data_IF_979916103229
#
_entry.id   IF_979916103229
#
_cell.length_a   1.000
_cell.length_b   1.000
_cell.length_c   1.000
_cell.angle_alpha   90.00
_cell.angle_beta   90.00
_cell.angle_gamma   90.00
#
_symmetry.space_group_name_H-M   'P 1'
#
loop_
_entity.id
_entity.type
_entity.pdbx_description
1 polymer ?
#
# COMPACT_ATOMS: atom_id res chain seq x y z
N UNK A 1 -12.67 -22.19 -16.55
CA UNK A 1 -12.73 -21.45 -15.09
C UNK A 1 -14.56 -20.86 -14.77
N UNK A 2 -14.81 -21.20 -13.58
CA UNK A 2 -16.00 -20.53 -13.00
C UNK A 2 -16.23 -18.88 -13.40
N UNK A 3 -17.16 -18.62 -13.94
CA UNK A 3 -17.98 -17.26 -14.11
C UNK A 3 -17.36 -16.57 -13.01
N UNK A 4 -16.93 -15.14 -13.10
CA UNK A 4 -17.03 -14.03 -12.52
C UNK A 4 -17.80 -13.29 -12.24
N UNK A 5 -18.72 -13.46 -10.44
CA UNK A 5 -19.79 -12.47 -10.35
C UNK A 5 -19.96 -12.29 -9.21
N UNK A 6 -20.86 -11.06 -8.59
CA UNK A 6 -20.64 -10.95 -7.15
C UNK A 6 -20.19 -11.57 -6.20
N UNK A 7 -21.14 -12.27 -6.05
CA UNK A 7 -21.34 -13.92 -5.40
C UNK A 7 -19.79 -14.39 -5.50
N UNK A 8 -19.41 -14.87 -6.81
CA UNK A 8 -17.89 -15.52 -6.54
C UNK A 8 -16.87 -14.47 -5.46
N UNK A 9 -16.79 -13.41 -6.05
CA UNK A 9 -16.26 -12.47 -5.33
C UNK A 9 -16.40 -12.08 -4.43
N UNK A 10 -17.65 -12.13 -3.49
CA UNK A 10 -17.32 -12.33 -2.04
C UNK A 10 -17.25 -13.78 -1.48
N UNK A 11 -17.39 -14.91 -1.82
CA UNK A 11 -16.86 -16.13 -1.21
C UNK A 11 -15.60 -16.65 -1.59
N UNK A 12 -15.11 -15.89 -2.75
CA UNK A 12 -13.04 -15.73 -2.89
C UNK A 12 -12.73 -15.18 -1.53
N UNK A 13 -13.03 -13.78 -1.36
CA UNK A 13 -12.54 -13.18 -0.60
C UNK A 13 -12.54 -13.80 0.98
N UNK A 14 -13.86 -13.75 1.23
CA UNK A 14 -13.70 -14.53 2.69
C UNK A 14 -13.03 -16.33 2.86
N UNK A 15 -12.95 -17.14 1.54
CA UNK A 15 -12.32 -18.35 1.61
C UNK A 15 -10.52 -18.03 1.74
N UNK A 16 -10.21 -17.06 1.33
CA UNK A 16 -8.77 -16.31 1.30
C UNK A 16 -8.94 -16.14 2.62
N UNK A 17 -9.36 -15.19 3.09
CA UNK A 17 -9.25 -14.90 4.81
C UNK A 17 -9.73 -16.14 5.42
N UNK A 18 -10.40 -17.02 5.33
CA UNK A 18 -10.66 -18.47 6.56
C UNK A 18 -8.99 -18.88 6.21
N UNK A 19 -8.53 -19.12 4.84
CA UNK A 19 -7.31 -19.88 4.59
C UNK A 19 -6.28 -19.34 5.25
N UNK A 20 -6.08 -17.78 4.97
CA UNK A 20 -4.96 -17.04 5.61
C UNK A 20 -5.03 -16.36 6.91
N UNK A 21 -5.88 -16.28 7.25
CA UNK A 21 -6.85 -15.44 8.20
C UNK A 21 -6.10 -14.32 8.58
N UNK A 22 -6.13 -13.18 7.65
CA UNK A 22 -5.94 -12.04 6.69
C UNK A 22 -4.29 -12.13 6.64
N UNK A 23 -3.56 -12.96 6.53
CA UNK A 23 -1.89 -12.78 5.82
C UNK A 23 -1.37 -11.95 6.11
N UNK A 24 -0.74 -11.06 5.58
CA UNK A 24 0.09 -10.13 6.10
C UNK A 24 -0.77 -9.26 7.54
N UNK A 25 -1.51 -8.96 7.71
CA UNK A 25 -2.42 -8.83 8.60
C UNK A 25 -2.64 -9.50 9.69
N UNK A 26 -2.14 -10.76 9.61
CA UNK A 26 -3.10 -11.94 10.71
C UNK A 26 -3.31 -10.81 12.02
N UNK A 27 -1.99 -10.47 12.32
CA UNK A 27 -2.13 -9.93 14.01
C UNK A 27 -3.03 -9.44 14.15
N UNK A 28 -3.80 -8.71 13.29
CA UNK A 28 -5.06 -7.35 13.19
C UNK A 28 -6.33 -8.60 12.90
N UNK A 29 -6.41 -9.40 12.05
CA UNK A 29 -7.02 -9.91 11.50
C UNK A 29 -7.54 -11.21 12.20
N UNK A 30 -7.26 -11.95 12.53
CA UNK A 30 -6.95 -13.37 13.39
C UNK A 30 -8.36 -13.38 13.97
N UNK A 31 -8.08 -12.35 15.09
CA UNK A 31 -9.78 -12.44 15.96
C UNK A 31 -9.98 -11.01 15.83
N UNK A 32 -10.92 -9.88 14.69
CA UNK A 32 -10.90 -8.41 14.12
C UNK A 32 -11.58 -8.15 15.36
N UNK A 33 -11.08 -6.90 16.33
CA UNK A 33 -11.52 -6.19 17.11
C UNK A 33 -12.01 -4.53 16.05
N UNK A 34 -12.61 -3.76 16.28
CA UNK A 34 -13.04 -2.43 15.96
C UNK A 34 -11.13 -1.58 15.68
N UNK A 35 -10.70 -2.13 16.81
CA UNK A 35 -9.63 -1.19 17.00
C UNK A 35 -8.53 -1.63 16.52
N UNK A 36 -8.10 -3.12 16.06
CA UNK A 36 -7.47 -4.19 15.39
C UNK A 36 -7.37 -3.33 13.83
N UNK A 37 -8.92 -3.63 13.22
CA UNK A 37 -9.04 -2.79 11.75
C UNK A 37 -8.70 -1.98 11.58
N UNK A 38 -8.87 -0.78 12.61
CA UNK A 38 -8.69 0.81 12.35
C UNK A 38 -6.81 0.48 12.41
N UNK A 39 -6.19 -0.08 13.25
CA UNK A 39 -5.02 -0.25 13.23
C UNK A 39 -4.20 -0.70 11.95
N UNK A 40 -4.69 -1.62 11.67
CA UNK A 40 -5.00 -2.41 10.14
C UNK A 40 -4.87 -1.18 9.10
N UNK A 41 -5.40 -0.72 8.92
CA UNK A 41 -5.87 0.41 8.08
C UNK A 41 -4.96 1.56 8.02
N UNK A 42 -4.44 1.88 9.37
CA UNK A 42 -3.19 2.86 9.42
C UNK A 42 -2.04 2.26 9.13
N UNK A 43 -1.54 1.12 9.22
CA UNK A 43 -0.65 0.17 8.91
C UNK A 43 -0.55 0.36 7.62
N UNK A 44 -1.70 0.25 6.95
CA UNK A 44 -1.12 -0.13 5.47
C UNK A 44 -1.16 1.04 4.55
N UNK A 45 -2.55 1.77 5.62
CA UNK A 45 -2.14 3.08 4.50
C UNK A 45 -1.41 3.92 3.35
N UNK A 46 -0.13 3.98 4.32
CA UNK A 46 1.49 4.20 3.04
C UNK A 46 2.08 3.35 2.69
N UNK A 47 1.69 1.61 2.61
CA UNK A 47 1.94 0.64 2.38
C UNK A 47 1.28 -0.02 0.52
N UNK A 48 0.59 0.27 1.16
CA UNK A 48 -0.72 -0.36 -0.54
C UNK A 48 -0.75 0.96 -1.03
N UNK A 49 -0.34 1.01 -1.99
CA UNK A 49 -0.75 2.19 -3.34
C UNK A 49 -1.32 1.72 -4.60
N UNK A 50 -1.88 0.63 -5.00
CA UNK A 50 -2.42 0.08 -6.12
C UNK A 50 -3.56 0.56 -6.57
N UNK A 51 -3.71 0.97 -7.98
CA UNK A 51 -4.65 1.73 -8.89
C UNK A 51 -6.16 2.42 -8.45
N UNK A 52 -6.61 1.51 -7.47
CA UNK A 52 -7.69 1.06 -7.10
C UNK A 52 -8.07 1.57 -5.78
N UNK A 53 -6.91 1.28 -4.80
CA UNK A 53 -7.14 1.47 -3.35
C UNK A 53 -7.09 2.93 -3.10
N UNK A 54 -7.17 3.61 -3.56
CA UNK A 54 -7.59 5.44 -3.08
C UNK A 54 -8.86 4.99 -3.60
N UNK A 55 -9.57 4.84 -4.31
CA UNK A 55 -11.31 4.22 -4.64
C UNK A 55 -11.75 4.01 -3.45
N UNK A 56 -11.12 2.98 -3.28
CA UNK A 56 -11.78 1.81 -2.30
C UNK A 56 -11.87 2.47 -0.74
N UNK A 57 -10.86 3.09 -0.39
CA UNK A 57 -10.79 3.70 1.06
C UNK A 57 -11.56 5.03 1.10
N UNK A 58 -11.24 6.01 -0.53
CA UNK A 58 -12.14 7.39 -0.02
C UNK A 58 -13.78 6.79 -0.24
N UNK A 59 -13.95 5.58 -0.82
CA UNK A 59 -15.63 5.12 -0.50
C UNK A 59 -15.73 4.71 0.74
N UNK A 60 -15.30 4.42 1.30
CA UNK A 60 -15.50 3.99 2.73
C UNK A 60 -15.23 4.99 3.77
N UNK A 61 -14.02 5.73 3.78
CA UNK A 61 -13.89 6.64 4.91
C UNK A 61 -14.60 8.06 4.71
N UNK A 62 -14.73 7.69 3.10
CA UNK A 62 -15.48 9.81 3.06
C UNK A 62 -14.45 10.72 3.19
N UNK A 63 -13.03 10.72 2.56
CA UNK A 63 -12.06 11.58 2.97
C UNK A 63 -12.57 13.21 2.61
N UNK A 64 -12.49 13.93 3.43
CA UNK A 64 -12.44 15.32 2.91
C UNK A 64 -11.63 15.64 1.97
N UNK A 65 -11.50 16.75 0.77
CA UNK A 65 -10.43 16.98 -0.01
C UNK A 65 -9.34 17.95 1.01
N UNK A 66 -8.16 17.40 0.48
CA UNK A 66 -7.08 18.11 1.29
C UNK A 66 -6.56 17.63 2.57
N UNK A 67 -7.94 16.56 3.45
CA UNK A 67 -7.35 15.75 4.67
C UNK A 67 -6.36 15.17 5.16
N UNK A 68 -6.21 15.19 6.12
CA UNK A 68 -5.10 14.11 6.34
C UNK A 68 -5.80 12.31 6.52
N UNK A 69 -5.54 11.62 5.99
CA UNK A 69 -6.32 10.11 5.45
C UNK A 69 -6.05 9.54 6.86
N UNK A 70 -4.82 8.91 7.52
CA UNK A 70 -4.26 8.59 8.99
C UNK A 70 -5.02 9.72 9.89
N UNK A 71 -5.24 11.28 10.08
CA UNK A 71 -6.01 11.41 11.33
C UNK A 71 -7.67 10.98 11.10
N UNK A 72 -8.38 11.05 9.52
CA UNK A 72 -9.14 10.95 9.57
C UNK A 72 -10.15 9.95 9.79
N UNK A 73 -8.93 8.59 9.81
CA UNK A 73 -9.43 6.86 9.97
C UNK A 73 -9.49 7.00 11.36
N UNK A 74 -8.28 7.59 12.52
CA UNK A 74 -8.30 7.47 13.62
C UNK A 74 -9.18 7.77 14.62
N UNK A 75 -10.10 9.04 13.63
CA UNK A 75 -11.28 9.64 15.04
C UNK A 75 -12.34 9.04 14.02
N UNK A 76 -12.26 8.15 13.15
CA UNK A 76 -13.66 6.92 12.57
C UNK A 76 -14.52 6.53 14.11
N UNK A 77 -15.65 6.43 13.95
CA UNK A 77 -16.36 5.63 15.28
C UNK A 77 -16.37 4.43 14.66
N UNK A 78 -16.30 3.73 15.69
CA UNK A 78 -15.99 2.36 15.56
C UNK A 78 -16.71 1.25 15.07
N UNK A 79 -17.90 2.17 15.30
CA UNK A 79 -19.60 1.04 14.93
C UNK A 79 -19.66 0.63 13.30
N UNK A 80 -18.66 1.86 12.44
CA UNK A 80 -17.95 1.48 11.10
C UNK A 80 -17.55 0.48 10.79
N UNK A 81 -16.96 -0.46 11.15
CA UNK A 81 -16.47 -1.27 11.26
C UNK A 81 -16.81 -2.83 11.79
N UNK A 82 -17.83 -2.21 12.70
CA UNK A 82 -19.14 -3.73 13.03
C UNK A 82 -19.17 -4.11 11.76
N UNK A 83 -19.85 -3.98 11.12
CA UNK A 83 -20.42 -4.62 9.46
C UNK A 83 -18.94 -5.32 8.91
N UNK A 84 -18.15 -5.41 9.04
CA UNK A 84 -16.78 -5.67 8.69
C UNK A 84 -16.43 -6.86 9.46
N UNK A 85 -16.19 -7.03 10.94
CA UNK A 85 -15.91 -8.00 11.86
C UNK A 85 -17.09 -9.31 11.88
N UNK A 86 -18.53 -8.85 11.87
CA UNK A 86 -19.63 -9.44 11.44
C UNK A 86 -19.28 -10.38 10.39
N UNK A 87 -18.84 -9.60 9.36
CA UNK A 87 -19.01 -10.84 7.98
C UNK A 87 -17.78 -11.47 8.16
N UNK A 88 -16.50 -10.94 9.17
CA UNK A 88 -15.42 -11.81 8.90
C UNK A 88 -15.64 -13.18 9.69
N UNK A 89 -15.99 -12.79 10.90
CA UNK A 89 -16.59 -13.94 11.86
C UNK A 89 -17.72 -14.57 11.23
N UNK A 90 -18.10 -14.67 9.86
CA UNK A 90 -19.18 -15.36 9.59
C UNK A 90 -20.91 -15.19 10.39
N UNK A 91 -20.66 -13.79 10.96
CA UNK A 91 -22.06 -14.00 11.89
C UNK A 91 -23.23 -13.11 10.63
N UNK A 92 -23.00 -12.42 9.85
CA UNK A 92 -23.79 -12.05 8.82
C UNK A 92 -23.01 -13.17 7.52
N UNK A 93 -24.11 -13.29 6.86
CA UNK A 93 -23.45 -13.86 5.28
C UNK A 93 -23.86 -12.56 3.92
N UNK A 94 -24.05 -11.34 4.52
CA UNK A 94 -23.54 -10.05 3.58
C UNK A 94 -23.32 -9.05 3.97
N UNK A 95 -22.27 -8.09 3.20
CA UNK A 95 -21.81 -6.48 3.95
C UNK A 95 -22.10 -5.56 2.67
N UNK A 96 -21.70 -4.45 2.92
CA UNK A 96 -22.54 -3.44 1.88
C UNK A 96 -21.20 -3.47 1.07
N UNK A 97 -21.10 -3.45 -0.70
CA UNK A 97 -19.92 -3.38 -1.51
C UNK A 97 -18.60 -2.38 -0.47
N UNK A 98 -18.96 -1.09 -0.05
CA UNK A 98 -18.05 -0.37 0.31
C UNK A 98 -17.22 -1.53 1.58
N UNK A 99 -17.90 -2.06 2.62
CA UNK A 99 -16.92 -3.26 3.38
C UNK A 99 -16.53 -3.93 2.68
N UNK A 100 -17.08 -4.61 1.70
CA UNK A 100 -16.47 -5.45 0.69
C UNK A 100 -15.27 -5.38 0.17
N UNK A 101 -15.22 -3.96 -0.65
CA UNK A 101 -13.73 -3.34 -1.04
C UNK A 101 -12.89 -3.30 -0.09
N UNK A 102 -13.34 -2.58 1.38
CA UNK A 102 -12.50 -2.69 2.36
C UNK A 102 -11.53 -3.44 2.63
N UNK A 103 -12.61 -4.98 2.43
CA UNK A 103 -11.79 -6.24 3.05
C UNK A 103 -11.12 -6.53 1.91
N UNK A 104 -11.13 -7.00 0.83
CA UNK A 104 -10.24 -7.24 -0.29
C UNK A 104 -8.98 -6.44 -0.12
N UNK A 105 -9.36 -4.94 -0.12
CA UNK A 105 -8.04 -4.21 0.13
C UNK A 105 -6.99 -5.01 1.68
N UNK A 106 -7.91 -4.94 2.92
CA UNK A 106 -7.06 -5.57 3.83
C UNK A 106 -6.38 -6.56 3.87
N UNK A 107 -6.70 -7.69 3.34
CA UNK A 107 -5.92 -9.23 3.01
C UNK A 107 -5.17 -9.29 1.40
N UNK A 108 -5.30 -7.95 1.24
CA UNK A 108 -4.56 -8.14 -0.53
C UNK A 108 -5.17 -9.07 -1.27
N UNK A 109 -6.74 -9.11 -0.97
CA UNK A 109 -7.34 -10.03 -2.27
C UNK A 109 -7.07 -9.00 -3.98
N UNK A 110 -7.14 -10.03 -5.05
CA UNK A 110 -6.73 -10.16 -6.18
C UNK A 110 -7.31 -10.71 -6.83
N UNK A 111 -8.27 -10.01 -8.06
CA UNK A 111 -8.59 -8.91 -8.68
C UNK A 111 -9.01 -8.39 -7.65
N UNK A 112 -8.68 -6.30 -7.21
CA UNK A 112 -9.64 -5.61 -6.61
C UNK A 112 -9.41 -4.15 -7.58
N UNK A 113 -10.97 -3.47 -7.66
CA UNK A 113 -12.32 -3.89 -7.37
C UNK A 113 -13.27 -5.16 -7.63
N UNK A 114 -14.37 -5.22 -7.04
CA UNK A 114 -15.22 -6.12 -8.10
C UNK A 114 -14.88 -5.70 -9.43
N UNK A 115 -15.69 -4.59 -9.43
CA UNK A 115 -15.23 -4.09 -11.27
C UNK A 115 -14.24 -4.72 -12.23
N UNK A 116 -13.02 -4.65 -11.41
CA UNK A 116 -11.76 -5.34 -12.23
C UNK A 116 -11.65 -6.78 -11.62
N UNK A 117 -12.35 -7.35 -10.64
CA UNK A 117 -12.97 -8.65 -10.79
C UNK A 117 -13.94 -9.43 -11.54
N UNK A 118 -14.32 -8.67 -12.20
CA UNK A 118 -15.72 -9.26 -13.19
C UNK A 118 -15.07 -9.15 -14.52
N UNK A 119 -14.39 -8.35 -14.70
CA UNK A 119 -13.82 -8.20 -15.96
C UNK A 119 -12.05 -9.26 -16.10
N UNK A 120 -11.77 -9.90 -15.91
CA UNK A 120 -10.25 -10.20 -15.38
C UNK A 120 -10.17 -11.25 -16.42
N UNK A 121 -10.87 -12.13 -17.38
CA UNK A 121 -11.05 -11.96 -18.64
C UNK A 121 -10.44 -11.40 -20.18
N UNK A 122 -11.12 -9.90 -19.32
CA UNK A 122 -10.49 -9.04 -20.45
C UNK A 122 -8.74 -8.28 -20.03
N UNK A 123 -8.65 -8.25 -18.98
CA UNK A 123 -7.56 -7.91 -18.41
C UNK A 123 -6.47 -8.53 -18.36
N UNK A 124 -6.29 -10.13 -18.76
CA UNK A 124 -5.08 -10.75 -18.64
C UNK A 124 -4.39 -10.37 -20.52
N UNK A 125 -5.31 -9.92 -21.31
CA UNK A 125 -5.22 -9.23 -22.58
C UNK A 125 -4.09 -8.08 -22.76
N UNK A 126 -4.27 -7.79 -21.64
CA UNK A 126 -4.07 -6.01 -21.72
C UNK A 126 -2.47 -6.17 -21.13
N UNK A 127 -2.15 -6.61 -20.56
CA UNK A 127 -1.03 -6.57 -19.44
C UNK A 127 0.61 -7.31 -20.55
N UNK A 128 0.21 -8.29 -21.64
CA UNK A 128 0.68 -8.75 -22.09
C UNK A 128 1.66 -7.65 -23.49
N UNK A 129 0.78 -6.37 -23.97
CA UNK A 129 1.05 -5.53 -25.17
C UNK A 129 1.71 -4.13 -24.43
N UNK A 130 2.22 -4.20 -23.25
CA UNK A 130 2.61 -2.97 -22.37
C UNK A 130 4.50 -3.43 -21.87
N UNK A 131 5.02 -4.02 -22.63
CA UNK A 131 6.31 -4.58 -22.38
C UNK A 131 6.81 -4.60 -24.08
N UNK A 132 6.91 -3.69 -24.83
CA UNK A 132 7.78 -3.93 -25.55
C UNK A 132 7.57 -2.35 -26.55
N UNK A 133 8.98 -1.37 -26.61
CA UNK A 133 9.60 -0.79 -27.45
C UNK A 133 9.79 0.70 -26.92
N UNK A 134 11.13 1.43 -26.52
CA UNK A 134 12.33 0.86 -27.01
C UNK A 134 13.17 1.11 -26.39
N UNK A 135 14.85 1.32 -26.88
CA UNK A 135 15.48 -0.31 -27.01
C UNK A 135 16.97 0.10 -26.38
N UNK A 136 17.17 -0.99 -25.47
CA UNK A 136 18.34 -1.30 -25.54
C UNK A 136 20.16 -1.67 -26.60
N UNK A 137 20.56 -0.20 -26.09
CA UNK A 137 21.90 -0.80 -27.85
C UNK A 137 23.19 -1.67 -26.70
N UNK A 138 23.31 -2.53 -26.84
CA UNK A 138 24.44 -3.33 -26.83
C UNK A 138 25.65 -2.53 -27.19
N UNK A 139 27.37 -2.93 -26.15
CA UNK A 139 27.27 -4.18 -25.91
C UNK A 139 28.82 -3.59 -25.32
N UNK A 140 29.23 -4.41 -24.44
CA UNK A 140 30.41 -5.51 -24.57
C UNK A 140 31.51 -5.75 -22.82
N UNK A 141 31.72 -6.94 -22.46
CA UNK A 141 32.47 -7.39 -21.98
C UNK A 141 33.10 -6.77 -20.47
N UNK A 142 33.47 -7.76 -19.51
CA UNK A 142 33.78 -7.91 -18.08
C UNK A 142 35.56 -8.65 -18.73
N UNK A 143 36.80 -7.48 -17.58
CA UNK A 143 37.46 -8.07 -16.77
C UNK A 143 37.60 -7.50 -15.88
N UNK A 144 37.96 -7.96 -14.94
CA UNK A 144 38.59 -7.51 -13.32
C UNK A 144 39.85 -6.59 -13.36
N UNK A 145 39.48 -5.28 -12.47
CA UNK A 145 41.07 -4.90 -11.75
C UNK A 145 39.82 -3.71 -10.92
N UNK A 146 39.88 -4.09 -9.63
CA UNK A 146 40.04 -2.90 -8.50
C UNK A 146 39.61 -1.47 -8.79
N UNK A 147 38.29 -0.85 -7.96
CA UNK A 147 38.76 0.75 -7.73
C UNK A 147 37.54 0.94 -6.65
N UNK A 148 37.79 1.44 -5.96
CA UNK A 148 37.30 1.69 -4.47
C UNK A 148 35.86 2.83 -5.10
N UNK A 149 35.02 2.55 -4.20
CA UNK A 149 33.43 3.47 -4.66
C UNK A 149 33.61 4.85 -3.81
N UNK A 150 34.39 5.44 -3.92
CA UNK A 150 34.11 7.02 -3.51
C UNK A 150 32.85 7.58 -2.52
N UNK A 151 32.86 8.17 -1.16
CA UNK A 151 31.59 8.48 -1.07
C UNK A 151 31.89 10.31 -0.95
N UNK A 152 30.39 10.37 -0.85
CA UNK A 152 30.17 11.60 -1.15
C UNK A 152 30.93 12.38 -0.35
N UNK A 153 31.45 13.44 -0.58
CA UNK A 153 31.95 14.74 -0.05
C UNK A 153 31.35 15.04 1.16
N UNK A 154 31.03 15.09 2.02
CA UNK A 154 30.76 15.72 3.40
C UNK A 154 31.26 16.98 3.55
N UNK A 155 31.40 18.37 3.50
CA UNK A 155 32.41 19.30 4.56
C UNK A 155 31.66 19.98 5.05
N UNK A 156 32.27 19.65 6.35
CA UNK A 156 32.01 21.06 7.59
C UNK A 156 32.65 22.12 7.18
N UNK A 157 31.55 23.14 7.73
CA UNK A 157 31.50 24.51 7.17
C UNK A 157 32.05 25.13 8.17
N UNK A 158 31.18 25.16 9.53
CA UNK A 158 31.33 25.94 10.91
C UNK A 158 30.86 24.55 11.80
N UNK A 159 31.51 24.59 13.19
CA UNK A 159 31.95 24.05 14.41
C UNK A 159 32.00 25.19 15.25
N UNK A 160 30.64 24.67 16.30
CA UNK A 160 30.88 25.88 17.80
C UNK A 160 30.60 24.94 18.62
N UNK A 161 30.87 24.98 20.32
CA UNK A 161 30.54 24.48 20.96
C UNK A 161 28.99 23.47 21.73
N UNK A 162 28.34 23.91 20.56
CA UNK A 162 26.95 23.91 20.55
C UNK A 162 26.21 23.11 19.56
N UNK A 163 26.64 23.23 18.07
CA UNK A 163 26.26 23.08 16.68
C UNK A 163 27.16 23.12 16.31
N UNK A 164 26.81 21.86 14.92
CA UNK A 164 27.54 21.65 13.75
C UNK A 164 26.93 21.52 12.42
N UNK A 165 27.78 22.55 11.23
CA UNK A 165 26.23 22.85 10.04
C UNK A 165 27.37 22.21 8.80
N UNK A 166 26.45 21.47 8.13
CA UNK A 166 26.89 20.09 7.41
C UNK A 166 26.55 21.02 6.26
N UNK A 167 27.22 20.74 5.09
CA UNK A 167 26.54 20.94 3.84
C UNK A 167 26.75 19.51 3.12
N UNK A 168 25.69 18.96 2.27
CA UNK A 168 26.09 17.98 1.29
C UNK A 168 25.26 17.99 -0.02
N UNK A 169 26.36 18.14 -0.99
CA UNK A 169 26.12 17.95 -2.61
C UNK A 169 25.47 16.60 -3.06
N UNK A 170 24.32 16.42 -2.90
CA UNK A 170 23.77 15.55 -3.48
C UNK A 170 23.84 15.41 -5.17
N UNK A 171 24.15 16.54 -5.44
CA UNK A 171 24.16 16.45 -7.13
C UNK A 171 24.37 18.23 -7.42
N UNK A 172 24.94 18.28 -8.61
CA UNK A 172 25.04 20.03 -9.11
C UNK A 172 24.72 21.33 -8.66
N UNK A 173 23.47 20.62 -8.73
CA UNK A 173 21.85 21.93 -8.59
C UNK A 173 21.12 21.89 -7.37
N UNK A 174 21.45 21.01 -6.19
CA UNK A 174 20.71 20.99 -5.01
C UNK A 174 21.83 20.98 -4.01
N UNK A 175 21.85 22.41 -3.14
CA UNK A 175 22.80 22.48 -2.40
C UNK A 175 21.89 22.66 -0.94
N UNK A 176 21.94 21.03 0.11
CA UNK A 176 21.44 21.31 1.41
C UNK A 176 22.18 21.80 2.26
N UNK A 177 21.16 22.11 3.01
CA UNK A 177 22.34 23.26 4.67
C UNK A 177 21.33 22.12 5.73
N UNK A 178 21.99 21.42 6.55
CA UNK A 178 21.70 20.59 7.53
C UNK A 178 22.54 21.11 8.77
N UNK A 179 21.52 21.99 10.21
CA UNK A 179 22.58 21.99 11.19
C UNK A 179 21.82 20.71 12.29
N UNK A 180 22.89 20.48 12.41
CA UNK A 180 23.07 19.37 13.99
C UNK A 180 23.34 20.21 15.38
N UNK A 181 22.02 20.29 16.09
CA UNK A 181 22.43 20.42 17.86
C UNK A 181 23.61 19.94 18.15
N UNK A 182 24.54 19.74 19.09
CA UNK A 182 25.42 18.79 20.05
C UNK A 182 24.90 19.05 21.64
#
# INVERSE_FOLDING_TARGET
MSRKTSMTYKNEILEQYQRERGGEMSNYLFEPTRRQIKEACLWLLPRRKEKYDEGILNRFFKFKEGENKSYAIERMKGDKFKPIINFLKGETKSTTPANLELISWLIDFKPRPLSVYLNTEKYTKTETTRQKSMPMKQTYQIPTETEMVEIPDTKVIQKDDRSITIISQINPSLKITTIVSL
#
